data_IF_436465216304
#
_entry.id   IF_436465216304
#
_cell.length_a   1.000
_cell.length_b   1.000
_cell.length_c   1.000
_cell.angle_alpha   90.00
_cell.angle_beta   90.00
_cell.angle_gamma   90.00
#
_symmetry.space_group_name_H-M   'P 1'
#
loop_
_entity.id
_entity.type
_entity.pdbx_description
1 polymer ?
#
# COMPACT_ATOMS: atom_id res chain seq x y z
N UNK A 1 0.13 1.41 -32.04
CA UNK A 1 1.00 0.56 -32.20
C UNK A 1 2.50 0.61 -31.61
N UNK A 2 3.45 1.20 -31.75
CA UNK A 2 4.50 2.08 -30.93
C UNK A 2 4.45 2.16 -29.66
N UNK A 3 3.46 3.17 -29.23
CA UNK A 3 3.68 3.09 -27.79
C UNK A 3 2.81 2.09 -27.13
N UNK A 4 2.11 1.20 -27.62
CA UNK A 4 1.05 0.11 -26.61
C UNK A 4 2.61 -0.83 -27.11
N UNK A 5 3.57 -1.18 -27.50
CA UNK A 5 4.72 -2.00 -27.64
C UNK A 5 5.77 -1.50 -26.57
N UNK A 6 6.28 -0.45 -26.56
CA UNK A 6 6.59 -0.01 -25.68
C UNK A 6 6.61 -0.50 -24.28
N UNK A 7 4.66 -0.30 -23.97
CA UNK A 7 4.57 0.00 -22.75
C UNK A 7 4.40 -1.47 -22.01
N UNK A 8 4.22 -2.95 -23.26
CA UNK A 8 3.72 -4.24 -22.80
C UNK A 8 5.65 -4.54 -22.56
N UNK A 9 6.47 -3.83 -23.37
CA UNK A 9 8.04 -4.23 -23.10
C UNK A 9 7.94 -3.88 -21.33
N UNK A 10 8.50 -2.44 -21.06
CA UNK A 10 8.53 -2.10 -19.80
C UNK A 10 7.67 -2.94 -18.62
N UNK A 11 6.15 -3.27 -19.12
CA UNK A 11 5.54 -4.45 -17.78
C UNK A 11 6.13 -5.55 -17.61
N UNK A 12 6.48 -5.72 -18.92
CA UNK A 12 7.30 -7.59 -18.93
C UNK A 12 8.92 -7.39 -18.09
N UNK A 13 9.95 -6.01 -18.35
CA UNK A 13 10.99 -5.71 -17.49
C UNK A 13 10.48 -5.95 -16.02
N UNK A 14 9.61 -4.85 -15.91
CA UNK A 14 9.24 -4.67 -14.33
C UNK A 14 8.70 -6.02 -13.85
N UNK A 15 7.99 -6.74 -14.28
CA UNK A 15 7.74 -8.12 -13.68
C UNK A 15 8.66 -9.28 -13.29
N UNK A 16 9.49 -9.17 -14.86
CA UNK A 16 10.73 -10.08 -14.98
C UNK A 16 11.51 -9.61 -13.71
N UNK A 17 11.73 -8.15 -13.03
CA UNK A 17 12.34 -7.64 -11.75
C UNK A 17 11.96 -7.69 -10.66
N UNK A 18 10.30 -8.16 -10.56
CA UNK A 18 9.82 -8.28 -9.11
C UNK A 18 10.03 -9.61 -8.85
N UNK A 19 10.08 -10.40 -10.49
CA UNK A 19 10.25 -12.18 -9.99
C UNK A 19 11.30 -12.35 -9.78
N UNK A 20 12.76 -11.55 -10.03
CA UNK A 20 14.24 -11.72 -9.72
C UNK A 20 14.75 -10.97 -8.55
N UNK A 21 14.11 -10.09 -7.60
CA UNK A 21 13.99 -9.90 -6.50
C UNK A 21 13.18 -11.08 -5.40
N UNK A 22 12.67 -11.55 -6.00
CA UNK A 22 11.57 -12.55 -4.92
C UNK A 22 12.54 -14.06 -5.03
N UNK A 23 13.15 -14.14 -6.21
CA UNK A 23 14.19 -15.36 -6.13
C UNK A 23 15.23 -14.88 -5.47
N UNK A 24 15.94 -13.96 -5.36
CA UNK A 24 17.13 -13.14 -4.51
C UNK A 24 16.39 -13.28 -3.18
N UNK A 25 15.73 -12.94 -2.82
CA UNK A 25 15.08 -12.60 -1.49
C UNK A 25 14.93 -13.89 -0.96
N UNK A 26 14.35 -15.06 -1.82
CA UNK A 26 14.04 -16.58 -1.27
C UNK A 26 15.46 -17.10 -0.19
N UNK A 27 16.76 -16.57 -1.18
CA UNK A 27 18.46 -17.15 -0.63
C UNK A 27 18.44 -16.46 1.19
N UNK A 28 17.25 -15.53 1.36
CA UNK A 28 17.37 -15.18 3.14
C UNK A 28 16.81 -15.68 3.77
N UNK A 29 15.47 -16.64 3.28
CA UNK A 29 14.90 -17.70 4.32
C UNK A 29 15.34 -18.63 4.54
N UNK A 30 16.00 -18.58 5.92
CA UNK A 30 16.86 -20.52 6.44
C UNK A 30 15.65 -20.96 7.40
N UNK A 31 14.79 -20.29 7.47
CA UNK A 31 13.62 -20.98 8.66
C UNK A 31 12.55 -20.19 8.33
N UNK A 32 11.91 -21.34 8.87
CA UNK A 32 9.84 -20.61 8.59
C UNK A 32 9.82 -19.20 9.63
N UNK A 33 10.28 -18.47 10.68
CA UNK A 33 10.28 -17.13 10.92
C UNK A 33 10.87 -16.29 9.99
N UNK A 34 11.84 -16.50 9.33
CA UNK A 34 12.56 -15.77 8.04
C UNK A 34 11.56 -15.50 7.08
N UNK A 35 10.57 -16.85 6.56
CA UNK A 35 9.09 -16.31 5.64
C UNK A 35 8.48 -15.94 5.99
N UNK A 36 8.05 -15.63 7.20
CA UNK A 36 6.25 -15.14 7.94
C UNK A 36 6.56 -13.94 8.04
N UNK A 37 7.86 -13.59 8.93
CA UNK A 37 8.02 -12.32 9.62
C UNK A 37 9.54 -11.45 9.53
N UNK A 38 10.19 -11.86 8.33
CA UNK A 38 11.72 -11.60 7.76
C UNK A 38 12.73 -11.78 8.82
N UNK A 39 12.35 -12.90 9.31
CA UNK A 39 13.27 -13.01 11.20
C UNK A 39 13.05 -12.41 12.48
N UNK A 40 12.02 -11.33 12.02
CA UNK A 40 11.65 -9.98 12.67
C UNK A 40 13.51 -8.95 12.62
N UNK A 41 14.19 -9.13 11.56
CA UNK A 41 15.52 -8.85 11.65
C UNK A 41 15.35 -7.45 10.84
N UNK A 42 14.23 -6.92 10.56
CA UNK A 42 13.85 -5.51 9.47
C UNK A 42 14.41 -4.27 10.18
N UNK A 43 15.21 -3.61 9.09
CA UNK A 43 15.47 -2.49 9.69
C UNK A 43 14.71 -0.99 9.78
N UNK A 44 14.42 -0.25 10.29
CA UNK A 44 13.80 0.56 11.15
C UNK A 44 13.19 1.79 9.59
N UNK A 45 14.21 1.52 9.26
CA UNK A 45 14.27 2.39 7.73
C UNK A 45 13.88 1.31 6.46
N UNK A 46 13.70 -0.28 6.25
CA UNK A 46 12.96 -1.21 5.57
C UNK A 46 11.55 -0.98 5.84
N UNK A 47 11.43 -1.30 7.31
CA UNK A 47 10.06 -1.06 7.90
C UNK A 47 9.35 0.13 7.03
N UNK A 48 9.82 1.52 7.06
CA UNK A 48 9.21 2.53 7.24
C UNK A 48 8.47 2.73 5.76
N UNK A 49 9.50 2.03 4.66
CA UNK A 49 9.19 2.07 3.55
C UNK A 49 8.19 1.27 2.77
N UNK A 50 8.28 0.05 3.39
CA UNK A 50 7.47 -1.19 3.38
C UNK A 50 6.54 -0.32 3.81
N UNK A 51 5.71 -0.10 4.80
CA UNK A 51 4.94 0.60 5.19
C UNK A 51 4.13 1.68 4.13
N UNK A 52 5.38 2.65 3.88
CA UNK A 52 4.72 3.42 2.85
C UNK A 52 4.53 3.11 1.72
N UNK A 53 5.45 1.77 0.84
CA UNK A 53 4.83 1.39 0.10
C UNK A 53 2.96 0.61 -0.07
N UNK A 54 2.95 0.10 0.85
CA UNK A 54 1.69 -0.55 1.25
C UNK A 54 0.46 0.76 1.55
N UNK A 55 0.99 1.72 1.45
CA UNK A 55 -0.15 2.81 1.55
C UNK A 55 -0.21 4.07 0.28
N UNK A 56 0.78 4.32 -0.61
CA UNK A 56 0.91 4.65 -1.82
C UNK A 56 0.24 3.33 -3.01
N UNK A 57 -1.03 2.72 -2.65
CA UNK A 57 -1.85 1.89 -3.80
C UNK A 57 -2.74 2.16 -4.40
N UNK A 58 -3.39 1.80 -5.52
CA UNK A 58 -4.57 2.34 -6.21
C UNK A 58 -5.28 3.02 -5.50
N UNK A 59 -5.65 2.96 -4.37
CA UNK A 59 -6.72 4.01 -3.59
C UNK A 59 -6.23 5.31 -3.45
N UNK A 60 -4.88 5.47 -2.75
CA UNK A 60 -4.43 7.24 -3.07
C UNK A 60 -4.19 7.59 -4.57
N UNK A 61 -3.53 6.52 -5.51
CA UNK A 61 -2.77 7.30 -6.94
C UNK A 61 -4.34 7.50 -7.34
N UNK A 62 -5.30 6.29 -7.98
CA UNK A 62 -6.65 6.46 -8.91
C UNK A 62 -7.60 7.83 -8.29
N UNK A 63 -7.59 7.32 -7.22
CA UNK A 63 -9.01 8.01 -6.38
C UNK A 63 -8.50 9.63 -5.75
N UNK A 64 -7.05 9.87 -5.37
CA UNK A 64 -6.87 10.96 -5.51
C UNK A 64 -6.73 12.20 -7.05
N UNK A 65 -6.35 10.84 -8.07
CA UNK A 65 -6.04 11.88 -9.05
C UNK A 65 -7.82 12.20 -9.86
N UNK A 66 -8.66 10.98 -9.47
CA UNK A 66 -10.43 11.08 -10.52
C UNK A 66 -10.84 12.29 -9.19
N UNK A 67 -10.63 12.83 -8.11
CA UNK A 67 -10.89 13.79 -6.94
C UNK A 67 -10.43 14.71 -7.28
N UNK A 68 -8.91 14.87 -7.61
CA UNK A 68 -8.17 15.93 -7.89
C UNK A 68 -9.12 16.58 -9.35
N UNK A 69 -9.17 15.90 -10.32
CA UNK A 69 -9.82 16.43 -11.29
C UNK A 69 -11.00 16.69 -11.32
N UNK A 70 -11.88 16.07 -10.89
CA UNK A 70 -13.72 16.27 -10.57
C UNK A 70 -14.08 17.56 -9.72
N UNK A 71 -13.23 17.63 -8.73
CA UNK A 71 -13.26 18.69 -7.51
C UNK A 71 -12.61 19.31 -7.25
N UNK A 72 -11.61 19.55 -7.52
CA UNK A 72 -10.11 20.06 -6.89
C UNK A 72 -9.12 19.77 -6.14
N UNK A 73 -8.10 20.24 -6.46
CA UNK A 73 -7.04 19.57 -5.44
C UNK A 73 -6.46 19.53 -4.28
N UNK A 74 -8.10 19.89 -3.17
CA UNK A 74 -7.77 19.86 -2.24
C UNK A 74 -8.81 18.24 -1.49
N UNK A 75 -10.03 18.43 -2.26
CA UNK A 75 -10.57 16.74 -2.08
C UNK A 75 -9.45 15.89 -2.81
N UNK A 76 -8.47 16.11 -3.77
CA UNK A 76 -7.61 15.16 -4.05
C UNK A 76 -6.44 14.73 -3.94
N UNK A 77 -6.01 15.24 -2.45
CA UNK A 77 -5.28 15.14 -1.51
C UNK A 77 -6.39 14.17 -0.23
N UNK A 78 -7.00 14.30 0.00
CA UNK A 78 -7.88 14.13 1.07
C UNK A 78 -7.45 12.91 1.72
N UNK A 79 -7.31 11.66 0.81
CA UNK A 79 -7.28 10.32 1.07
C UNK A 79 -5.68 10.08 1.21
N UNK A 80 -4.91 10.95 0.65
CA UNK A 80 -3.36 11.00 1.20
C UNK A 80 -3.25 11.75 2.65
N UNK A 81 -3.63 12.72 3.06
CA UNK A 81 -3.91 13.00 4.35
C UNK A 81 -4.36 12.18 5.52
N UNK A 82 -5.31 12.01 5.16
CA UNK A 82 -5.98 10.87 5.77
C UNK A 82 -5.59 9.17 6.65
N UNK A 83 -5.20 8.73 5.17
CA UNK A 83 -3.97 7.51 5.30
C UNK A 83 -3.02 8.14 6.50
N UNK A 84 -1.71 9.13 5.72
CA UNK A 84 -0.59 9.64 6.37
C UNK A 84 -0.99 9.69 7.94
N UNK A 85 -2.03 10.58 7.70
CA UNK A 85 -2.13 11.00 9.34
C UNK A 85 -2.82 10.04 10.43
N UNK A 86 -3.43 8.73 9.70
CA UNK A 86 -3.83 7.68 10.12
C UNK A 86 -2.69 6.64 10.99
N UNK A 87 -1.74 6.82 10.22
CA UNK A 87 -0.09 5.98 10.26
C UNK A 87 0.35 6.48 11.93
N UNK A 88 0.72 8.03 11.12
CA UNK A 88 1.30 8.94 12.52
C UNK A 88 0.50 8.67 14.03
N UNK A 89 -0.86 8.60 13.95
CA UNK A 89 -1.87 8.51 15.08
C UNK A 89 -1.62 7.08 15.83
N UNK A 90 -1.49 5.60 14.78
CA UNK A 90 -0.91 4.78 15.03
C UNK A 90 0.17 4.13 15.78
N UNK A 91 1.36 4.74 14.97
CA UNK A 91 2.23 4.64 15.20
C UNK A 91 2.70 5.72 17.12
N UNK A 92 2.11 6.49 17.11
CA UNK A 92 2.23 7.28 18.73
C UNK A 92 1.16 6.40 19.90
N UNK A 93 0.31 5.93 19.23
CA UNK A 93 -0.64 5.40 20.27
C UNK A 93 -0.49 4.03 20.40
N UNK A 94 -0.64 3.11 19.35
CA UNK A 94 -0.88 1.62 19.25
C UNK A 94 0.79 0.82 19.36
N UNK A 95 1.69 1.48 18.58
CA UNK A 95 2.95 0.73 18.27
C UNK A 95 3.26 0.26 19.43
N UNK A 96 3.62 1.20 20.48
CA UNK A 96 4.55 0.73 21.63
C UNK A 96 3.64 -0.68 22.10
N UNK A 97 2.52 -0.79 22.50
CA UNK A 97 1.70 -1.35 23.00
C UNK A 97 1.84 -2.87 22.12
N UNK A 98 1.66 -2.54 20.90
CA UNK A 98 1.49 -3.74 20.37
C UNK A 98 3.08 -4.79 20.31
N UNK A 99 4.44 -3.47 19.98
CA UNK A 99 5.39 -4.45 19.80
C UNK A 99 5.85 -5.07 21.14
N UNK A 100 5.20 -4.50 22.18
CA UNK A 100 5.62 -5.50 23.50
C UNK A 100 4.44 -7.22 23.17
N UNK A 101 4.16 -7.47 22.71
CA UNK A 101 3.45 -8.74 22.49
C UNK A 101 4.04 -10.09 21.72
N UNK A 102 4.04 -11.04 22.52
CA UNK A 102 4.86 -12.11 21.48
C UNK A 102 4.05 -12.55 20.80
N UNK A 103 3.52 -12.27 19.35
CA UNK A 103 2.91 -12.91 18.44
C UNK A 103 3.41 -12.70 17.05
N UNK A 104 2.95 -13.72 16.25
CA UNK A 104 2.98 -13.67 14.74
C UNK A 104 2.15 -13.17 14.47
N UNK A 105 0.45 -13.22 14.65
CA UNK A 105 -0.26 -12.11 13.95
C UNK A 105 -0.96 -11.33 15.14
N UNK A 106 -1.62 -10.10 14.48
CA UNK A 106 -2.31 -9.17 14.94
C UNK A 106 -3.35 -9.54 16.23
N UNK A 107 -4.20 -10.65 15.30
CA UNK A 107 -4.71 -11.28 16.19
C UNK A 107 -4.61 -11.85 17.22
N UNK A 108 -3.48 -12.25 17.63
CA UNK A 108 -2.67 -12.99 18.70
C UNK A 108 -2.78 -12.14 19.91
N UNK A 109 -3.21 -11.00 20.21
CA UNK A 109 -3.55 -10.03 20.87
C UNK A 109 -4.42 -10.30 21.49
N UNK A 110 -5.83 -10.58 20.69
CA UNK A 110 -7.01 -10.31 21.37
C UNK A 110 -6.69 -11.72 22.13
N UNK A 111 -6.25 -12.71 21.56
CA UNK A 111 -6.04 -14.12 22.52
C UNK A 111 -5.65 -14.12 23.82
N UNK A 112 -4.29 -13.37 23.39
CA UNK A 112 -3.77 -13.09 25.45
C UNK A 112 -4.41 -12.43 25.91
N UNK A 113 -5.01 -11.45 25.98
CA UNK A 113 -5.69 -10.13 26.37
C UNK A 113 -7.27 -10.66 27.11
N UNK A 114 -8.38 -11.43 26.29
CA UNK A 114 -9.18 -11.69 26.33
C UNK A 114 -9.27 -13.47 26.50
N UNK A 115 -8.22 -14.35 26.30
CA UNK A 115 -8.17 -15.97 26.68
C UNK A 115 -8.68 -16.12 25.01
N UNK A 116 -8.15 -17.52 24.70
CA UNK A 116 -8.49 -18.55 23.33
C UNK A 116 -9.89 -18.69 23.16
N UNK A 117 -10.88 -18.16 23.23
CA UNK A 117 -12.39 -18.13 22.60
C UNK A 117 -12.53 -18.31 21.48
N UNK A 118 -12.72 -19.09 20.92
CA UNK A 118 -13.18 -19.34 19.40
C UNK A 118 -14.04 -18.27 19.14
N UNK A 119 -15.17 -17.32 19.70
CA UNK A 119 -15.55 -16.54 19.01
C UNK A 119 -14.85 -15.27 18.90
N UNK A 120 -14.00 -15.12 19.56
CA UNK A 120 -13.23 -13.46 19.77
C UNK A 120 -12.25 -13.85 18.43
N UNK A 121 -11.33 -15.15 18.09
CA UNK A 121 -11.08 -15.76 16.68
C UNK A 121 -11.73 -15.38 15.34
N UNK A 122 -13.06 -15.88 15.53
CA UNK A 122 -14.16 -15.50 14.48
C UNK A 122 -14.18 -14.03 14.15
N UNK A 123 -14.50 -12.99 15.16
CA UNK A 123 -15.08 -11.90 15.15
C UNK A 123 -13.79 -11.44 14.55
N UNK A 124 -12.24 -11.62 14.88
CA UNK A 124 -11.01 -10.86 14.48
C UNK A 124 -11.14 -11.31 13.25
N UNK A 125 -11.09 -12.61 12.80
CA UNK A 125 -11.21 -13.19 11.75
C UNK A 125 -12.05 -12.11 10.97
N UNK A 126 -13.42 -12.00 10.70
CA UNK A 126 -14.22 -11.83 9.86
C UNK A 126 -14.18 -9.85 9.96
N UNK A 127 -13.75 -9.26 10.65
CA UNK A 127 -12.90 -8.22 9.87
C UNK A 127 -12.21 -7.27 9.67
N UNK A 128 -11.16 -8.70 10.42
CA UNK A 128 -9.73 -8.39 9.36
C UNK A 128 -9.55 -8.93 7.85
N UNK A 129 -10.14 -10.06 7.29
CA UNK A 129 -9.59 -11.06 6.33
C UNK A 129 -10.33 -10.67 5.48
N UNK A 130 -11.47 -10.41 5.34
CA UNK A 130 -12.92 -9.54 4.09
C UNK A 130 -12.41 -8.23 3.88
N UNK A 131 -11.88 -7.42 4.67
CA UNK A 131 -11.39 -6.31 4.49
C UNK A 131 -9.89 -6.25 3.31
N UNK A 132 -9.10 -7.22 4.26
CA UNK A 132 -7.24 -7.91 3.31
C UNK A 132 -8.04 -7.96 1.44
N UNK A 133 -9.04 -8.89 1.47
CA UNK A 133 -9.22 -9.69 0.68
C UNK A 133 -10.20 -8.42 -0.29
N UNK A 134 -10.52 -7.41 0.08
CA UNK A 134 -11.21 -6.65 -0.44
C UNK A 134 -10.27 -5.47 -1.17
N UNK A 135 -9.46 -5.35 -0.58
CA UNK A 135 -7.86 -4.19 -1.09
C UNK A 135 -7.52 -5.41 -1.71
N UNK A 136 -7.22 -6.13 -2.13
CA UNK A 136 -6.58 -7.09 -3.19
C UNK A 136 -6.97 -7.43 -4.06
N UNK A 137 -8.34 -7.13 -4.33
CA UNK A 137 -9.22 -7.36 -5.22
C UNK A 137 -9.15 -6.28 -5.96
N UNK A 138 -9.65 -5.21 -5.53
CA UNK A 138 -9.17 -3.95 -5.90
C UNK A 138 -8.14 -3.77 -6.83
N UNK A 139 -6.89 -3.86 -6.07
CA UNK A 139 -5.76 -3.70 -6.36
C UNK A 139 -5.37 -4.30 -7.64
N UNK A 140 -5.89 -5.91 -7.92
CA UNK A 140 -5.93 -6.51 -9.43
C UNK A 140 -6.88 -6.02 -10.19
N UNK A 141 -8.04 -5.27 -9.70
CA UNK A 141 -9.02 -5.01 -10.60
C UNK A 141 -8.13 -3.73 -11.38
N UNK A 142 -7.36 -2.91 -11.04
CA UNK A 142 -7.13 -1.43 -11.18
C UNK A 142 -5.91 -2.09 -12.19
N UNK A 143 -5.03 -2.82 -12.12
CA UNK A 143 -3.45 -3.59 -12.65
C UNK A 143 -4.53 -3.82 -13.96
N UNK A 144 -5.71 -4.49 -14.09
CA UNK A 144 -6.09 -4.92 -15.19
C UNK A 144 -6.78 -3.60 -16.11
N UNK A 145 -7.72 -2.83 -15.39
CA UNK A 145 -7.72 -1.78 -16.06
C UNK A 145 -6.66 -0.63 -16.95
N UNK A 146 -5.63 -1.09 -15.70
CA UNK A 146 -4.46 0.12 -16.58
C UNK A 146 -3.98 -0.37 -17.94
N UNK A 147 -3.57 -2.10 -17.41
CA UNK A 147 -3.01 -2.62 -18.71
C UNK A 147 -4.53 -2.52 -19.85
N UNK A 148 -5.38 -2.48 -19.90
CA UNK A 148 -6.71 -2.33 -20.38
C UNK A 148 -6.18 -1.24 -21.65
N UNK A 149 -6.27 0.01 -21.02
CA UNK A 149 -5.76 1.28 -21.31
C UNK A 149 -4.40 1.11 -22.60
N UNK A 150 -3.72 0.22 -22.39
CA UNK A 150 -2.43 -0.27 -23.21
C UNK A 150 -2.70 -1.20 -24.00
N UNK A 151 -4.07 -1.08 -24.55
CA UNK A 151 -4.23 -2.60 -25.29
C UNK A 151 -4.63 -4.00 -24.79
N UNK A 152 -4.24 -4.48 -23.51
CA UNK A 152 -4.33 -5.53 -23.20
C UNK A 152 -5.31 -6.07 -22.61
N UNK A 153 -6.38 -7.31 -23.00
CA UNK A 153 -7.26 -7.35 -22.77
C UNK A 153 -7.17 -7.12 -20.58
N UNK A 154 -8.56 -6.88 -20.32
CA UNK A 154 -8.84 -6.75 -18.94
C UNK A 154 -8.35 -8.03 -18.19
N UNK A 155 -9.18 -9.15 -18.73
CA UNK A 155 -8.63 -10.20 -18.11
C UNK A 155 -7.63 -11.28 -18.03
N UNK A 156 -6.75 -10.72 -18.96
CA UNK A 156 -5.18 -11.10 -19.02
C UNK A 156 -4.19 -9.96 -18.09
N UNK A 157 -4.79 -8.52 -18.34
CA UNK A 157 -3.95 -8.26 -17.08
C UNK A 157 -4.10 -8.47 -15.64
N UNK A 158 -5.53 -8.69 -15.44
CA UNK A 158 -5.80 -9.03 -13.96
C UNK A 158 -5.13 -10.60 -13.65
N UNK A 159 -5.23 -11.45 -14.59
CA UNK A 159 -4.60 -12.94 -14.58
C UNK A 159 -2.87 -12.96 -14.40
N UNK A 160 -1.90 -12.03 -14.91
CA UNK A 160 -1.03 -11.93 -15.53
C UNK A 160 -0.70 -11.39 -14.38
N UNK A 161 -1.31 -10.26 -13.91
CA UNK A 161 -0.68 -9.14 -12.12
C UNK A 161 -0.66 -10.61 -11.18
N UNK A 162 -1.83 -10.92 -10.91
CA UNK A 162 -2.20 -12.14 -9.97
C UNK A 162 -1.01 -13.59 -9.93
N UNK A 163 -0.70 -13.88 -10.88
CA UNK A 163 0.18 -14.69 -11.34
C UNK A 163 1.49 -14.11 -10.52
N UNK A 164 2.18 -13.38 -11.04
CA UNK A 164 3.36 -12.68 -10.69
C UNK A 164 3.60 -12.27 -9.27
N UNK A 165 2.57 -11.97 -8.48
CA UNK A 165 2.51 -11.36 -7.36
C UNK A 165 2.51 -12.44 -6.49
N UNK A 166 1.66 -13.84 -7.07
CA UNK A 166 1.56 -15.08 -6.28
C UNK A 166 3.52 -15.58 -6.36
N UNK A 167 4.21 -15.89 -8.03
CA UNK A 167 4.86 -16.27 -7.72
C UNK A 167 5.96 -15.64 -6.47
N UNK A 168 5.89 -14.32 -6.52
CA UNK A 168 7.20 -13.33 -6.14
C UNK A 168 7.06 -13.67 -4.33
N UNK A 169 5.81 -13.39 -4.39
CA UNK A 169 5.39 -13.49 -2.52
C UNK A 169 5.49 -15.27 -2.17
N UNK A 170 4.80 -15.90 -2.77
CA UNK A 170 5.26 -17.16 -2.79
C UNK A 170 6.49 -17.64 -2.30
N UNK A 171 7.43 -17.36 -3.46
CA UNK A 171 9.11 -17.96 -3.42
C UNK A 171 9.48 -16.98 -2.75
N UNK A 172 9.24 -15.53 -2.36
CA UNK A 172 10.40 -14.59 -1.45
C UNK A 172 9.85 -14.73 -0.04
N UNK A 173 8.62 -15.20 0.31
CA UNK A 173 7.89 -14.38 1.43
C UNK A 173 8.38 -13.32 2.01
N UNK A 174 8.37 -13.11 3.46
CA UNK A 174 8.80 -11.87 3.66
C UNK A 174 9.87 -10.87 3.07
N UNK A 175 10.59 -11.52 2.93
CA UNK A 175 11.70 -10.96 2.85
C UNK A 175 11.92 -10.29 1.00
N UNK A 176 10.91 -11.08 0.31
CA UNK A 176 10.64 -11.20 -1.18
C UNK A 176 10.01 -10.06 -1.17
N UNK A 177 8.49 -9.93 -0.39
CA UNK A 177 7.80 -8.23 -0.17
C UNK A 177 8.47 -7.08 0.02
N UNK A 178 9.61 -7.11 1.09
CA UNK A 178 9.80 -6.31 1.78
C UNK A 178 10.57 -5.56 0.41
N UNK A 179 11.76 -6.53 -0.16
CA UNK A 179 12.48 -5.90 -1.36
C UNK A 179 12.00 -5.36 -2.77
N UNK A 180 10.87 -5.90 -2.78
CA UNK A 180 10.05 -5.50 -3.72
C UNK A 180 9.49 -3.97 -3.50
N UNK A 181 8.64 -3.80 -2.30
CA UNK A 181 8.45 -2.39 -1.63
C UNK A 181 9.60 -1.37 -1.95
N UNK A 182 10.86 -2.19 -1.59
CA UNK A 182 11.63 -0.87 -1.50
C UNK A 182 11.66 -0.22 -2.94
N UNK A 183 12.13 -1.34 -3.84
CA UNK A 183 12.31 -0.98 -5.16
C UNK A 183 10.80 -0.25 -5.64
N UNK A 184 9.97 -0.96 -5.44
CA UNK A 184 9.19 0.39 -6.16
C UNK A 184 8.44 1.34 -5.47
N UNK A 185 8.64 1.53 -4.22
CA UNK A 185 8.84 2.86 -3.70
C UNK A 185 10.33 4.12 -3.99
N UNK A 186 10.95 3.07 -4.25
CA UNK A 186 12.39 3.91 -5.12
C UNK A 186 11.98 4.95 -6.39
N UNK A 187 10.97 3.62 -7.13
CA UNK A 187 10.48 3.83 -8.26
C UNK A 187 9.87 4.81 -8.32
N UNK A 188 8.24 4.65 -7.61
CA UNK A 188 7.69 6.15 -6.98
C UNK A 188 8.22 7.44 -6.41
N UNK A 189 8.77 7.34 -5.57
CA UNK A 189 9.47 8.65 -5.20
C UNK A 189 10.76 9.68 -6.08
N UNK A 190 10.60 8.43 -7.48
CA UNK A 190 11.53 9.82 -8.65
C UNK A 190 9.99 10.23 -9.82
N UNK A 191 9.88 8.77 -9.72
CA UNK A 191 8.28 8.76 -11.07
C UNK A 191 7.57 9.85 -10.90
N UNK A 192 6.68 9.77 -9.74
CA UNK A 192 5.77 10.76 -8.98
C UNK A 192 6.11 12.19 -9.44
N UNK A 193 7.38 13.08 -8.50
CA UNK A 193 7.36 14.31 -9.00
C UNK A 193 7.92 14.69 -9.88
N UNK A 194 8.93 13.49 -11.04
CA UNK A 194 9.41 14.28 -12.45
C UNK A 194 7.87 14.18 -13.27
N UNK A 195 6.73 13.27 -12.58
CA UNK A 195 5.73 13.12 -13.84
C UNK A 195 4.64 14.25 -12.91
N UNK A 196 4.62 14.76 -11.78
CA UNK A 196 4.35 16.01 -11.48
C UNK A 196 4.77 17.49 -11.68
N UNK A 197 5.79 17.81 -12.53
CA UNK A 197 6.41 18.57 -12.68
C UNK A 197 6.13 18.65 -14.29
N UNK A 198 6.68 17.60 -14.85
CA UNK A 198 6.39 17.49 -16.24
C UNK A 198 4.97 17.91 -16.24
N UNK A 199 3.62 17.54 -15.98
CA UNK A 199 2.48 17.91 -16.06
C UNK A 199 2.17 19.87 -15.72
N UNK A 200 3.14 19.68 -14.90
CA UNK A 200 2.80 21.17 -14.37
C UNK A 200 3.41 22.28 -15.20
N UNK A 201 4.54 21.73 -16.19
CA UNK A 201 5.45 22.58 -16.72
C UNK A 201 3.91 22.42 -18.16
N UNK A 202 3.31 21.78 -18.42
CA UNK A 202 2.81 21.63 -19.70
C UNK A 202 1.41 22.33 -19.06
N UNK A 203 0.39 22.33 -17.99
CA UNK A 203 -0.38 23.24 -17.80
C UNK A 203 -0.06 25.01 -18.11
N UNK A 204 0.88 25.11 -17.22
CA UNK A 204 1.74 26.97 -17.93
C UNK A 204 1.94 26.50 -18.80
N UNK A 205 2.74 26.30 -19.78
CA UNK A 205 2.50 26.18 -20.99
C UNK A 205 1.05 26.27 -21.61
N UNK A 206 0.33 26.00 -21.44
CA UNK A 206 -0.91 26.02 -21.91
C UNK A 206 -1.63 26.90 -21.35
N UNK A 207 -0.99 28.37 -20.90
CA UNK A 207 -1.51 28.88 -20.21
C UNK A 207 -2.14 28.90 -18.53
N UNK A 208 -2.58 27.92 -17.77
CA UNK A 208 -2.81 27.73 -17.19
C UNK A 208 -1.95 28.48 -16.21
N UNK A 209 -3.07 29.04 -14.64
CA UNK A 209 -2.19 29.62 -13.44
C UNK A 209 -2.05 28.70 -12.42
N UNK A 210 -1.11 28.63 -11.75
CA UNK A 210 -1.05 27.44 -10.28
C UNK A 210 -1.66 28.09 -9.41
N UNK A 211 -1.81 29.48 -9.20
CA UNK A 211 -2.74 30.20 -8.25
C UNK A 211 -4.33 29.88 -8.60
N UNK A 212 -4.80 29.58 -9.63
CA UNK A 212 -5.86 29.12 -9.47
C UNK A 212 -6.31 27.25 -9.04
N UNK A 213 -5.16 26.23 -9.52
CA UNK A 213 -5.20 25.42 -8.79
C UNK A 213 -5.40 24.94 -7.24
N UNK A 214 -5.12 26.11 -6.58
CA UNK A 214 -5.13 26.08 -5.11
C UNK A 214 -6.02 27.51 -4.48
N UNK A 215 -7.04 27.64 -5.68
CA UNK A 215 -7.81 28.80 -5.28
C UNK A 215 -9.19 28.03 -5.02
N UNK A 216 -8.91 26.69 -5.37
CA UNK A 216 -10.24 25.65 -5.32
C UNK A 216 -10.61 25.44 -3.54
N UNK A 217 -12.30 25.44 -3.57
CA UNK A 217 -12.14 25.59 -2.05
C UNK A 217 -11.73 24.20 -1.21
N UNK A 218 -11.27 24.49 -0.32
CA UNK A 218 -10.93 23.27 0.90
C UNK A 218 -11.92 22.30 0.86
N UNK A 219 -13.32 22.47 0.96
CA UNK A 219 -14.72 21.62 1.15
C UNK A 219 -15.04 22.18 0.00
N UNK A 220 -15.56 21.38 -0.65
CA UNK A 220 -16.85 21.72 -1.90
C UNK A 220 -17.76 22.26 -1.27
N UNK A 221 -18.66 22.83 -2.22
CA UNK A 221 -20.49 22.57 -2.40
C UNK A 221 -20.55 21.74 -2.01
N UNK A 222 -21.64 21.36 -1.11
CA UNK A 222 -22.32 19.76 -1.17
C UNK A 222 -21.92 18.90 -0.51
N UNK A 223 -20.30 18.83 -0.17
CA UNK A 223 -19.95 17.88 0.29
C UNK A 223 -19.89 17.76 1.84
N UNK A 224 -21.23 18.62 2.22
CA UNK A 224 -21.00 18.40 3.89
C UNK A 224 -21.59 17.47 4.44
N UNK A 225 -22.28 16.81 4.00
CA UNK A 225 -22.25 14.97 4.41
C UNK A 225 -21.35 14.08 4.11
N UNK A 226 -20.37 14.94 3.06
CA UNK A 226 -18.90 14.04 2.59
C UNK A 226 -17.78 14.24 3.38
N UNK A 227 -17.92 14.93 4.87
CA UNK A 227 -16.76 14.98 5.61
C UNK A 227 -15.95 13.33 6.03
N UNK A 228 -17.31 12.99 6.44
CA UNK A 228 -17.15 11.14 6.48
C UNK A 228 -16.08 10.72 5.68
N UNK A 229 -16.25 11.22 4.24
CA UNK A 229 -14.75 10.18 3.12
C UNK A 229 -13.72 10.83 4.21
N UNK A 230 -13.23 12.10 4.69
CA UNK A 230 -12.27 12.38 5.18
C UNK A 230 -11.95 11.65 6.31
N UNK A 231 -12.90 11.35 7.18
CA UNK A 231 -12.45 11.02 8.74
C UNK A 231 -12.74 9.39 8.13
N UNK A 232 -12.80 8.56 7.52
CA UNK A 232 -13.38 7.67 7.48
C UNK A 232 -11.66 6.51 6.99
N UNK A 233 -10.72 7.15 5.81
CA UNK A 233 -9.82 6.35 5.57
C UNK A 233 -9.00 6.52 6.62
N UNK A 234 -9.11 7.85 7.61
CA UNK A 234 -8.19 8.70 8.90
C UNK A 234 -8.90 7.09 9.67
N UNK A 235 -9.73 6.90 10.13
CA UNK A 235 -10.06 5.87 10.95
C UNK A 235 -9.75 4.27 11.04
N UNK A 236 -9.76 4.33 9.54
CA UNK A 236 -10.17 2.90 9.13
C UNK A 236 -8.50 2.59 8.81
N UNK A 237 -7.31 3.74 8.72
CA UNK A 237 -6.26 3.36 8.40
C UNK A 237 -5.70 3.02 9.81
N UNK A 238 -5.83 3.84 11.01
CA UNK A 238 -5.90 3.59 12.04
C UNK A 238 -6.14 2.01 12.81
N UNK A 239 -7.28 1.78 12.49
CA UNK A 239 -7.57 0.11 12.47
C UNK A 239 -6.89 -1.08 11.76
N UNK A 240 -6.45 -1.19 10.63
CA UNK A 240 -6.07 -2.03 9.68
C UNK A 240 -4.62 -1.96 10.03
N UNK A 241 -3.81 -0.89 10.14
CA UNK A 241 -2.67 -0.85 9.29
C UNK A 241 -1.67 -0.83 11.15
N UNK A 242 -1.97 -0.38 12.05
CA UNK A 242 -0.91 -0.35 13.24
C UNK A 242 -0.65 -1.98 13.64
N UNK A 243 -1.37 -3.22 12.83
CA UNK A 243 -1.09 -4.33 12.85
C UNK A 243 0.21 -4.61 12.35
N UNK A 244 0.02 -4.04 10.90
CA UNK A 244 1.14 -4.26 9.91
C UNK A 244 2.44 -3.73 10.30
N UNK A 245 3.13 -2.43 11.10
CA UNK A 245 3.89 -2.21 12.09
C UNK A 245 4.57 -3.07 12.78
N UNK A 246 3.54 -4.10 13.28
CA UNK A 246 3.95 -5.09 14.64
C UNK A 246 4.87 -6.60 14.03
N UNK A 247 4.53 -6.53 12.97
CA UNK A 247 5.11 -7.57 12.12
C UNK A 247 6.49 -7.80 11.46
N UNK A 248 6.94 -6.14 11.54
CA UNK A 248 7.97 -6.08 11.00
C UNK A 248 8.83 -4.92 12.01
N UNK A 249 8.42 -4.62 13.47
CA UNK A 249 9.31 -4.42 14.32
C UNK A 249 10.51 -5.72 15.18
N UNK A 250 11.08 -4.95 15.23
CA UNK A 250 12.54 -5.99 15.77
C UNK A 250 12.28 -6.70 16.81
N UNK A 251 12.59 -8.39 16.97
CA UNK A 251 12.45 -9.21 17.97
C UNK A 251 12.76 -8.69 19.27
N UNK A 252 12.01 -9.09 20.35
CA UNK A 252 12.48 -9.08 21.59
C UNK A 252 13.62 -9.79 21.85
N UNK A 253 15.05 -9.33 22.57
CA UNK A 253 16.02 -10.10 22.45
C UNK A 253 15.41 -10.69 23.94
N UNK A 254 15.25 -11.88 23.82
CA UNK A 254 15.32 -13.10 24.89
C UNK A 254 16.34 -13.05 25.96
N UNK A 255 16.45 -11.89 26.99
CA UNK A 255 17.69 -12.51 27.81
C UNK A 255 17.10 -13.80 28.62
N UNK A 256 17.42 -14.76 28.61
CA UNK A 256 17.53 -15.66 29.34
C UNK A 256 18.24 -16.21 29.82
#
# INVERSE_FOLDING_TARGET
MEKEKIVVVVCVIYFAAMILIGIIAARRNKATSDYLVAGRRLNVTMTAITLAAVQIGVGIVLSSATNGYDLGVWPGMYYAFGCGGGLIIAGLVTTKKLREQEGYVPLDYFAQRYGESKAIRLWAWISNVPSLLGIFIAQLLASGGILAGFGIPFKTGVVVTAVVILIYCTVGGMWGVVLTDVAQTAIIAVGVPILAVAILIRYVGAGGNIGEIFATPFIPAGMGSRFIYLVLPFLLSTSGKSCQGCQDGKGYHTSG
#
